data_IF_031581901723
#
_entry.id   IF_031581901723
#
_cell.length_a   1.000
_cell.length_b   1.000
_cell.length_c   1.000
_cell.angle_alpha   90.00
_cell.angle_beta   90.00
_cell.angle_gamma   90.00
#
_symmetry.space_group_name_H-M   'P 1'
#
loop_
_entity.id
_entity.type
_entity.pdbx_description
1 polymer ?
#
# COMPACT_ATOMS: atom_id res chain seq x y z
N UNK A 1 -13.20 9.44 -12.92
CA UNK A 1 -12.83 7.92 -12.55
C UNK A 1 -14.30 7.45 -11.77
N UNK A 2 -14.72 6.06 -12.54
CA UNK A 2 -16.08 5.80 -11.96
C UNK A 2 -16.37 5.88 -10.49
N UNK A 3 -17.35 6.32 -9.82
CA UNK A 3 -17.34 6.43 -8.27
C UNK A 3 -16.94 4.78 -7.43
N UNK A 4 -17.18 3.90 -8.23
CA UNK A 4 -16.92 2.54 -7.55
C UNK A 4 -15.26 2.24 -7.68
N UNK A 5 -14.94 3.01 -8.68
CA UNK A 5 -13.25 2.32 -9.00
C UNK A 5 -11.99 3.56 -7.82
N UNK A 6 -13.23 4.51 -7.50
CA UNK A 6 -12.85 5.88 -6.46
C UNK A 6 -12.57 5.21 -5.08
N UNK A 7 -13.87 4.69 -4.47
CA UNK A 7 -14.35 4.21 -3.54
C UNK A 7 -13.49 2.96 -3.00
N UNK A 8 -12.91 1.83 -4.40
CA UNK A 8 -12.24 1.08 -3.49
C UNK A 8 -10.85 1.46 -3.55
N UNK A 9 -10.11 2.40 -4.36
CA UNK A 9 -9.29 3.21 -4.32
C UNK A 9 -8.48 3.75 -2.98
N UNK A 10 -9.70 4.40 -2.16
CA UNK A 10 -9.91 5.21 -1.04
C UNK A 10 -9.40 4.23 -0.04
N UNK A 11 -10.17 3.08 -0.35
CA UNK A 11 -10.32 1.98 1.17
C UNK A 11 -8.83 1.26 1.01
N UNK A 12 -8.54 0.91 -0.35
CA UNK A 12 -7.14 0.61 -0.62
C UNK A 12 -6.34 1.54 0.30
N UNK A 13 -5.90 2.65 -0.40
CA UNK A 13 -5.04 3.79 0.23
C UNK A 13 -5.30 3.86 2.28
N UNK A 14 -6.41 3.84 2.11
CA UNK A 14 -6.73 3.84 4.22
C UNK A 14 -6.11 2.49 4.70
N UNK A 15 -6.10 1.30 3.93
CA UNK A 15 -5.60 0.12 4.34
C UNK A 15 -3.97 0.10 5.08
N UNK A 16 -3.26 1.03 3.32
CA UNK A 16 -1.98 1.15 3.61
C UNK A 16 -1.68 1.57 5.04
N UNK A 17 -2.70 2.89 5.28
CA UNK A 17 -2.04 3.75 6.52
C UNK A 17 -2.26 3.45 7.62
N UNK A 18 -3.68 2.37 6.84
CA UNK A 18 -3.88 1.60 8.84
C UNK A 18 -3.36 0.69 9.14
N UNK A 19 -2.50 0.05 8.13
CA UNK A 19 -1.54 -1.35 8.35
C UNK A 19 -0.14 -0.89 8.63
N UNK A 20 0.32 0.58 8.06
CA UNK A 20 1.95 0.96 8.19
C UNK A 20 1.66 1.62 9.77
N UNK A 21 0.30 2.29 10.47
CA UNK A 21 0.28 2.19 11.48
C UNK A 21 0.68 1.60 12.60
N UNK A 22 -0.33 0.36 12.41
CA UNK A 22 -0.73 -0.75 12.95
C UNK A 22 0.78 -1.49 13.01
N UNK A 23 1.43 -1.75 11.94
CA UNK A 23 3.00 -2.44 12.22
C UNK A 23 3.65 -1.85 13.07
N UNK A 24 3.89 -0.17 12.77
CA UNK A 24 5.08 0.59 13.57
C UNK A 24 4.93 0.47 15.22
N UNK A 25 3.74 0.11 15.56
CA UNK A 25 3.23 -0.03 17.27
C UNK A 25 3.58 -1.36 17.74
N UNK A 26 3.76 -2.28 16.53
CA UNK A 26 4.29 -3.73 17.03
C UNK A 26 6.09 -3.80 17.40
N UNK A 27 6.25 -4.77 18.54
CA UNK A 27 7.49 -5.14 17.90
C UNK A 27 8.26 -5.77 16.40
N UNK A 28 9.12 -5.77 16.08
CA UNK A 28 9.85 -6.67 15.44
C UNK A 28 9.37 -8.21 15.35
N UNK A 29 8.98 -8.30 14.06
CA UNK A 29 8.54 -9.65 14.22
C UNK A 29 7.70 -10.30 13.54
N UNK A 30 7.14 -11.72 13.82
CA UNK A 30 5.33 -12.19 12.36
C UNK A 30 4.68 -10.77 12.56
N UNK A 31 4.47 -10.03 13.89
CA UNK A 31 3.00 -9.28 13.62
C UNK A 31 3.30 -8.24 13.28
N UNK A 32 4.38 -7.90 12.82
CA UNK A 32 4.64 -6.34 12.60
C UNK A 32 5.03 -6.58 10.73
N UNK A 33 5.18 -7.79 10.50
CA UNK A 33 5.36 -8.23 9.00
C UNK A 33 4.41 -8.40 8.90
N UNK A 34 3.25 -8.98 9.17
CA UNK A 34 2.15 -9.45 8.67
C UNK A 34 1.27 -8.09 8.48
N UNK A 35 1.52 -6.91 9.30
CA UNK A 35 1.08 -5.85 9.05
C UNK A 35 1.15 -4.88 7.48
N UNK A 36 2.97 -5.01 7.62
CA UNK A 36 3.33 -4.63 6.31
C UNK A 36 3.41 -4.98 4.95
N UNK A 37 2.77 -6.58 5.34
CA UNK A 37 2.57 -7.64 4.11
C UNK A 37 1.58 -7.00 3.66
N UNK A 38 -0.12 -7.01 4.85
CA UNK A 38 -1.06 -6.10 4.08
C UNK A 38 -1.49 -5.15 3.79
N UNK A 39 -0.66 -3.96 4.35
CA UNK A 39 -0.27 -3.05 3.41
C UNK A 39 0.47 -2.96 2.11
N UNK A 40 1.53 -3.78 1.78
CA UNK A 40 2.12 -3.82 0.37
C UNK A 40 0.97 -4.30 -0.39
N UNK A 41 0.09 -5.33 0.48
CA UNK A 41 -0.80 -5.92 -0.66
C UNK A 41 -2.37 -4.71 -1.34
N UNK A 42 -2.29 -3.98 -0.34
CA UNK A 42 -3.20 -2.85 -0.50
C UNK A 42 -2.56 -1.80 -1.31
N UNK A 43 -1.14 -1.63 -1.40
CA UNK A 43 -0.77 -0.80 -2.61
C UNK A 43 -0.70 -1.19 -3.83
N UNK A 44 -0.72 -2.64 -3.69
CA UNK A 44 -0.81 -3.12 -5.02
C UNK A 44 -2.24 -3.05 -5.69
N UNK A 45 -3.06 -3.04 -5.14
CA UNK A 45 -4.52 -3.22 -5.52
C UNK A 45 -4.82 -1.51 -5.84
N UNK A 46 -4.24 -0.54 -5.20
CA UNK A 46 -4.30 0.24 -5.27
C UNK A 46 -3.79 0.71 -7.05
N UNK A 47 -2.32 0.15 -7.27
CA UNK A 47 -1.68 0.36 -8.40
C UNK A 47 -2.83 -0.52 -9.19
N UNK A 48 -3.93 -1.86 -9.05
CA UNK A 48 -4.40 -1.82 -10.02
C UNK A 48 -5.77 -0.79 -10.09
N UNK A 49 -6.57 -0.17 -9.56
CA UNK A 49 -7.15 0.57 -9.48
C UNK A 49 -6.76 1.62 -10.49
N UNK A 50 -5.50 2.15 -10.24
CA UNK A 50 -5.24 3.62 -11.19
C UNK A 50 -4.78 2.97 -12.46
N UNK A 51 -4.43 1.23 -12.87
CA UNK A 51 -3.95 0.70 -14.32
C UNK A 51 -5.31 1.21 -15.03
N UNK A 52 -6.71 0.77 -13.98
CA UNK A 52 -7.87 1.14 -14.95
C UNK A 52 -8.39 2.19 -15.44
N UNK A 53 -7.40 3.31 -15.00
CA UNK A 53 -7.70 4.68 -15.93
C UNK A 53 -6.40 5.49 -16.01
N UNK A 54 -6.16 5.62 -17.46
CA UNK A 54 -5.23 6.38 -18.05
C UNK A 54 -4.98 7.58 -17.34
N UNK A 55 -5.53 8.10 -17.13
CA UNK A 55 -5.57 9.87 -16.79
C UNK A 55 -4.95 9.83 -15.23
N UNK A 56 -5.09 8.90 -14.74
CA UNK A 56 -4.26 8.86 -13.43
C UNK A 56 -2.41 8.22 -13.43
N UNK A 57 -1.89 8.50 -14.75
CA UNK A 57 -0.02 8.44 -14.35
C UNK A 57 0.68 8.73 -13.11
N UNK A 58 0.36 10.00 -12.69
CA UNK A 58 1.09 10.71 -11.92
C UNK A 58 0.72 9.63 -10.61
N UNK A 59 -0.97 9.54 -10.60
CA UNK A 59 -1.23 9.28 -8.90
C UNK A 59 -0.59 8.06 -9.25
N UNK A 60 -0.27 6.63 -10.50
CA UNK A 60 0.20 5.56 -10.68
C UNK A 60 1.98 5.55 -10.36
N UNK A 61 2.64 6.91 -10.86
CA UNK A 61 3.82 7.03 -9.96
C UNK A 61 3.81 6.99 -9.00
N UNK A 62 3.12 7.58 -7.76
CA UNK A 62 3.09 8.01 -6.42
C UNK A 62 2.82 6.49 -5.61
N UNK A 63 2.09 5.80 -6.70
CA UNK A 63 1.64 4.38 -5.91
C UNK A 63 2.85 3.53 -5.64
N UNK A 64 3.88 3.64 -7.00
CA UNK A 64 4.58 3.14 -7.28
C UNK A 64 6.13 3.39 -6.29
N UNK A 65 6.34 4.43 -5.85
CA UNK A 65 7.14 5.51 -5.38
C UNK A 65 6.75 4.75 -3.86
N UNK A 66 5.26 4.59 -3.02
CA UNK A 66 5.23 3.98 -2.13
C UNK A 66 5.29 2.72 -2.18
N UNK A 67 5.01 1.93 -3.09
CA UNK A 67 5.17 0.10 -3.12
C UNK A 67 6.74 -0.10 -2.65
N UNK A 68 7.51 0.57 -3.59
CA UNK A 68 8.71 0.00 -3.30
C UNK A 68 9.46 0.80 -1.64
N UNK A 69 8.85 1.16 -1.13
CA UNK A 69 9.16 1.76 0.24
C UNK A 69 8.37 0.59 1.44
N UNK A 70 7.28 -0.03 1.14
CA UNK A 70 6.77 -0.87 1.55
C UNK A 70 7.25 -1.58 1.39
N UNK A 71 7.52 -2.14 0.49
CA UNK A 71 8.11 -3.49 0.11
C UNK A 71 9.57 -3.84 0.84
N UNK A 72 10.00 -2.57 1.03
CA UNK A 72 11.39 -2.97 1.82
C UNK A 72 10.97 -2.85 2.94
N UNK A 73 10.14 -2.36 3.91
CA UNK A 73 9.66 -2.65 5.37
C UNK A 73 9.24 -4.07 5.26
N UNK A 74 8.78 -4.69 4.27
CA UNK A 74 8.45 -6.00 4.47
C UNK A 74 9.56 -6.99 4.58
N UNK A 75 10.84 -7.20 3.90
CA UNK A 75 11.90 -7.74 3.34
C UNK A 75 12.99 -7.30 3.53
N UNK A 76 13.15 -6.09 3.72
CA UNK A 76 14.62 -5.54 4.72
C UNK A 76 15.05 -6.42 5.97
N UNK A 77 16.23 -6.69 5.63
CA UNK A 77 17.02 -7.37 6.96
C UNK A 77 17.14 -6.44 7.57
N UNK A 78 17.19 -6.48 9.38
CA UNK A 78 18.06 -5.78 9.76
C UNK A 78 19.70 -6.10 10.07
N UNK A 79 20.58 -5.14 9.61
CA UNK A 79 21.75 -5.45 10.04
C UNK A 79 22.31 -5.80 11.02
#
# INVERSE_FOLDING_TARGET
>A
MPAFLKNQLLRAASSVCLNLAEGSTRPMGKDRARFYQIALGSVRESQAVLDLNPQTSQLRNLADGLGAVVYRLCYSRPS
#
